data_IF_528896948067
#
_entry.id   IF_528896948067
#
_cell.length_a   1.000
_cell.length_b   1.000
_cell.length_c   1.000
_cell.angle_alpha   90.00
_cell.angle_beta   90.00
_cell.angle_gamma   90.00
#
_symmetry.space_group_name_H-M   'P 1'
#
loop_
_entity.id
_entity.type
_entity.pdbx_description
1 polymer ?
#
# COMPACT_ATOMS: atom_id res chain seq x y z
N UNK A 1 1.92 1.04 -32.68
CA UNK A 1 2.06 1.91 -31.88
C UNK A 1 1.75 1.20 -30.33
N UNK A 2 2.27 1.60 -29.34
CA UNK A 2 2.33 0.16 -28.35
C UNK A 2 1.25 1.24 -27.74
N UNK A 3 -0.25 0.68 -27.57
CA UNK A 3 -1.22 0.84 -27.36
C UNK A 3 -1.45 1.10 -26.17
N UNK A 4 -1.83 2.33 -25.42
CA UNK A 4 -1.93 2.84 -23.46
C UNK A 4 -1.34 2.49 -22.47
N UNK A 5 0.01 3.21 -22.90
CA UNK A 5 0.33 3.48 -21.39
C UNK A 5 -0.03 3.49 -20.26
N UNK A 6 -1.15 4.42 -20.02
CA UNK A 6 -1.98 3.79 -18.87
C UNK A 6 -2.65 2.85 -18.38
N UNK A 7 -2.82 1.87 -19.62
CA UNK A 7 -3.11 0.16 -18.59
C UNK A 7 -1.74 -0.32 -17.98
N UNK A 8 -0.72 0.24 -17.95
CA UNK A 8 0.19 -0.07 -17.22
C UNK A 8 0.52 0.17 -15.74
N UNK A 9 -0.28 1.68 -15.58
CA UNK A 9 -0.10 2.00 -13.97
C UNK A 9 -1.10 1.34 -13.30
N UNK A 10 -2.26 0.59 -13.74
CA UNK A 10 -3.48 -0.39 -13.30
C UNK A 10 -3.06 -1.15 -12.17
N UNK A 11 -1.32 -1.43 -12.09
CA UNK A 11 -1.15 -2.37 -11.11
C UNK A 11 -0.68 -1.29 -9.91
N UNK A 12 -0.15 -0.16 -9.66
CA UNK A 12 -0.14 0.98 -8.71
C UNK A 12 -1.65 1.19 -8.34
N UNK A 13 -2.29 1.27 -9.02
CA UNK A 13 -4.14 2.14 -8.36
C UNK A 13 -4.94 0.47 -7.61
N UNK A 14 -4.23 -0.77 -7.61
CA UNK A 14 -4.45 -1.83 -7.37
C UNK A 14 -3.76 -2.48 -5.71
N UNK A 15 -3.21 -1.40 -5.18
CA UNK A 15 -2.47 -2.54 -4.23
C UNK A 15 -2.83 -2.15 -2.76
N UNK A 16 -4.43 -2.11 -3.05
CA UNK A 16 -5.16 -2.46 -1.56
C UNK A 16 -6.02 -4.25 -2.09
N UNK A 17 -5.30 -4.69 -3.06
CA UNK A 17 -5.87 -6.13 -3.42
C UNK A 17 -5.38 -6.65 -2.66
N UNK A 18 -4.02 -7.14 -2.52
CA UNK A 18 -3.21 -7.87 -2.27
C UNK A 18 -4.03 -8.02 -0.55
N UNK A 19 -3.91 -7.10 0.67
CA UNK A 19 -4.38 -7.00 1.45
C UNK A 19 -5.92 -7.29 1.73
N UNK A 20 -6.73 -7.18 0.74
CA UNK A 20 -8.22 -7.40 0.79
C UNK A 20 -7.87 -9.01 0.38
N UNK A 21 -7.69 -9.72 -0.45
CA UNK A 21 -6.86 -10.84 -0.37
C UNK A 21 -6.91 -11.85 0.79
N UNK A 22 -6.91 -11.70 1.22
CA UNK A 22 -6.22 -12.08 3.18
C UNK A 22 -7.69 -11.64 3.80
N UNK A 23 -8.34 -11.08 3.65
CA UNK A 23 -9.37 -10.85 4.25
C UNK A 23 -10.97 -11.74 3.87
N UNK A 24 -11.52 -12.56 4.74
CA UNK A 24 -12.30 -13.57 4.43
C UNK A 24 -13.80 -12.36 5.52
N UNK A 25 -14.49 -12.20 4.66
CA UNK A 25 -15.76 -11.16 5.07
C UNK A 25 -16.44 -12.27 5.66
N UNK A 26 -16.75 -13.12 5.70
CA UNK A 26 -17.65 -14.19 5.93
C UNK A 26 -17.14 -14.55 7.51
N UNK A 27 -15.98 -14.85 7.61
CA UNK A 27 -15.31 -15.03 9.19
C UNK A 27 -15.35 -13.35 9.66
N UNK A 28 -15.01 -12.61 9.95
CA UNK A 28 -15.30 -11.15 10.31
C UNK A 28 -16.52 -11.14 10.94
N UNK A 29 -17.43 -11.86 10.00
CA UNK A 29 -18.83 -11.44 10.24
C UNK A 29 -19.55 -12.35 10.83
N UNK A 30 -19.02 -13.67 11.07
CA UNK A 30 -19.02 -14.65 12.43
C UNK A 30 -18.70 -14.35 13.71
N UNK A 31 -17.50 -13.23 13.75
CA UNK A 31 -16.33 -13.37 14.76
C UNK A 31 -17.03 -11.66 15.51
N UNK A 32 -18.09 -10.58 14.62
CA UNK A 32 -18.47 -9.81 14.63
C UNK A 32 -19.99 -10.08 15.48
N UNK A 33 -20.77 -10.84 14.84
CA UNK A 33 -22.17 -11.50 15.66
C UNK A 33 -21.83 -12.58 16.84
N UNK A 34 -20.58 -13.02 17.25
CA UNK A 34 -19.87 -13.56 18.37
C UNK A 34 -20.04 -12.47 19.26
N UNK A 35 -19.19 -11.40 19.15
CA UNK A 35 -18.49 -10.73 20.05
C UNK A 35 -20.19 -10.11 20.14
N UNK A 36 -21.13 -9.56 19.59
CA UNK A 36 -22.40 -8.92 19.35
C UNK A 36 -23.16 -9.85 20.92
N UNK A 37 -22.92 -11.44 20.66
CA UNK A 37 -23.99 -11.89 21.53
C UNK A 37 -22.95 -11.81 22.77
N UNK A 38 -21.64 -11.81 22.84
CA UNK A 38 -21.06 -11.91 24.16
C UNK A 38 -21.89 -10.83 25.21
N UNK A 39 -21.48 -9.62 24.12
CA UNK A 39 -21.59 -8.27 24.95
C UNK A 39 -23.42 -7.99 25.47
N UNK A 40 -24.43 -8.67 24.51
CA UNK A 40 -25.69 -8.82 25.38
C UNK A 40 -25.71 -9.95 26.32
N UNK A 41 -24.69 -11.08 26.55
CA UNK A 41 -24.86 -11.22 27.81
C UNK A 41 -24.59 -10.64 28.80
N UNK A 42 -23.46 -10.02 28.73
CA UNK A 42 -23.01 -9.48 30.10
C UNK A 42 -24.20 -7.90 30.13
N UNK A 43 -24.60 -7.53 29.33
CA UNK A 43 -25.59 -6.66 29.23
C UNK A 43 -26.73 -7.10 30.17
N UNK A 44 -27.32 -8.26 30.21
CA UNK A 44 -28.08 -8.78 30.82
C UNK A 44 -27.85 -9.32 32.39
N UNK A 45 -26.14 -9.24 32.49
CA UNK A 45 -25.81 -9.53 34.02
C UNK A 45 -26.08 -7.84 34.21
N UNK A 46 -25.43 -6.91 33.99
CA UNK A 46 -25.55 -5.66 34.68
C UNK A 46 -26.80 -5.17 34.91
N UNK A 47 -28.20 -5.26 33.78
CA UNK A 47 -29.35 -5.59 34.52
C UNK A 47 -29.81 -6.09 35.57
N UNK A 48 -29.21 -7.29 36.13
CA UNK A 48 -29.62 -8.44 36.92
C UNK A 48 -28.79 -8.07 37.94
N UNK A 49 -27.67 -7.15 38.13
CA UNK A 49 -26.98 -6.57 39.13
C UNK A 49 -27.30 -5.62 39.64
N UNK A 50 -27.88 -4.23 38.57
CA UNK A 50 -28.39 -3.03 38.78
C UNK A 50 -29.99 -3.67 39.64
N UNK A 51 -30.54 -4.04 38.86
CA UNK A 51 -32.06 -4.75 39.57
C UNK A 51 -31.77 -5.17 41.39
N UNK A 52 -30.89 -5.98 41.44
CA UNK A 52 -30.52 -6.52 42.68
C UNK A 52 -30.00 -5.64 43.67
N UNK A 53 -29.13 -4.30 42.88
CA UNK A 53 -28.58 -3.36 44.34
C UNK A 53 -29.25 -2.98 45.14
N UNK A 54 -29.26 -3.07 46.49
CA UNK A 54 -29.50 -2.87 47.77
C UNK A 54 -29.58 -1.31 47.95
N UNK A 55 -30.85 -0.54 47.67
CA UNK A 55 -30.95 1.16 47.65
C UNK A 55 -30.17 1.58 48.73
N UNK A 56 -28.85 1.72 49.14
CA UNK A 56 -27.89 2.08 49.96
C UNK A 56 -28.22 3.47 49.58
N UNK A 57 -29.08 4.40 50.80
CA UNK A 57 -28.54 5.60 50.56
C UNK A 57 -27.56 6.45 50.04
N UNK A 58 -27.76 7.27 49.32
CA UNK A 58 -26.20 7.60 48.72
C UNK A 58 -26.33 8.33 49.35
N UNK A 59 -24.42 8.74 50.32
CA UNK A 59 -24.59 9.84 51.06
C UNK A 59 -24.71 11.44 51.02
N UNK A 60 -25.91 11.72 51.36
CA UNK A 60 -26.08 12.81 50.53
C UNK A 60 -24.79 13.67 50.69
N UNK A 61 -24.79 14.80 49.21
CA UNK A 61 -23.53 15.23 49.50
C UNK A 61 -23.27 16.42 50.76
N UNK A 62 -23.00 15.73 51.43
CA UNK A 62 -22.48 17.10 53.08
C UNK A 62 -21.09 17.59 52.56
N UNK A 63 -21.79 19.34 52.27
CA UNK A 63 -21.01 20.27 52.03
C UNK A 63 -20.18 19.97 52.45
N UNK A 64 -18.67 19.89 52.01
CA UNK A 64 -17.46 20.20 52.99
C UNK A 64 -16.27 19.77 52.16
N UNK A 65 -14.87 20.76 52.20
CA UNK A 65 -14.45 21.93 51.26
C UNK A 65 -13.76 21.89 51.12
N UNK A 66 -13.60 22.72 50.05
CA UNK A 66 -12.34 23.02 49.17
C UNK A 66 -11.03 22.86 49.27
N UNK A 67 -10.31 21.68 48.97
CA UNK A 67 -9.10 21.64 48.86
C UNK A 67 -8.89 20.09 47.56
N UNK A 68 -9.04 20.68 46.20
CA UNK A 68 -8.83 20.03 44.93
C UNK A 68 -8.29 20.77 44.33
N UNK A 69 -7.60 22.24 44.17
CA UNK A 69 -7.36 22.84 43.22
C UNK A 69 -6.15 22.46 42.05
N UNK A 70 -5.31 21.39 42.70
CA UNK A 70 -4.09 21.18 42.38
C UNK A 70 -3.86 19.84 41.40
N UNK A 71 -5.19 18.66 41.45
CA UNK A 71 -5.17 17.57 40.36
C UNK A 71 -5.96 17.95 38.85
N UNK A 72 -6.67 19.10 38.78
CA UNK A 72 -7.65 19.09 37.54
C UNK A 72 -6.50 20.03 36.28
N UNK A 73 -5.26 19.94 36.53
CA UNK A 73 -4.13 20.34 35.32
C UNK A 73 -3.42 19.22 34.49
N UNK A 74 -3.64 18.06 35.70
CA UNK A 74 -3.04 16.74 34.52
C UNK A 74 -4.07 15.72 33.84
N UNK A 75 -5.33 15.84 33.95
CA UNK A 75 -6.39 15.34 33.27
C UNK A 75 -6.86 16.04 31.95
N UNK A 76 -6.72 17.31 31.71
CA UNK A 76 -6.68 18.16 30.65
C UNK A 76 -5.73 18.12 29.20
N UNK A 77 -4.82 16.98 29.77
CA UNK A 77 -3.30 16.72 28.59
C UNK A 77 -3.84 15.35 28.35
N UNK A 78 -4.48 14.58 28.86
CA UNK A 78 -4.90 13.34 28.21
C UNK A 78 -5.74 13.35 27.21
N UNK A 79 -6.61 13.99 27.54
CA UNK A 79 -8.04 14.19 26.58
C UNK A 79 -7.13 14.92 25.31
N UNK A 80 -6.30 15.49 24.91
CA UNK A 80 -6.06 16.39 24.22
C UNK A 80 -4.82 15.25 23.14
N UNK A 81 -4.70 14.27 23.46
CA UNK A 81 -4.00 12.88 22.74
C UNK A 81 -4.39 12.09 21.89
N UNK A 82 -5.60 12.15 22.27
CA UNK A 82 -6.88 10.94 21.86
C UNK A 82 -7.51 11.67 20.26
N UNK A 83 -7.30 12.91 20.10
CA UNK A 83 -7.54 13.43 18.86
C UNK A 83 -6.83 13.85 18.05
N UNK A 84 -5.45 13.76 18.01
CA UNK A 84 -4.24 13.48 16.90
C UNK A 84 -4.53 12.71 15.89
N UNK A 85 -5.10 11.31 16.21
CA UNK A 85 -5.04 10.51 15.24
C UNK A 85 -5.93 10.28 14.14
N UNK A 86 -6.60 11.45 14.09
CA UNK A 86 -8.12 11.33 13.14
C UNK A 86 -7.55 12.13 11.78
N UNK A 87 -6.31 12.82 11.22
CA UNK A 87 -6.38 13.74 10.51
C UNK A 87 -5.77 13.82 8.99
N UNK A 88 -5.73 12.26 8.87
CA UNK A 88 -5.27 11.69 7.44
C UNK A 88 -5.20 10.76 6.87
N UNK A 89 -6.79 10.60 6.84
CA UNK A 89 -7.31 9.65 5.70
C UNK A 89 -8.47 10.99 4.57
N UNK A 90 -8.48 11.90 4.71
CA UNK A 90 -9.60 12.68 4.04
C UNK A 90 -8.65 12.89 2.64
N UNK A 91 -7.91 12.11 1.83
CA UNK A 91 -6.97 12.04 0.94
C UNK A 91 -8.04 11.67 -0.85
N UNK A 92 -9.01 12.17 -1.53
CA UNK A 92 -8.91 11.87 -3.10
C UNK A 92 -9.56 10.75 -2.91
N UNK A 93 -11.14 10.56 -2.81
CA UNK A 93 -11.92 9.76 -3.60
C UNK A 93 -12.87 10.75 -4.55
N UNK A 94 -12.62 12.17 -5.29
CA UNK A 94 -13.67 12.33 -6.26
C UNK A 94 -13.80 11.70 -7.02
N UNK A 95 -14.52 11.70 -7.31
CA UNK A 95 -16.01 11.22 -9.01
C UNK A 95 -15.90 10.09 -9.50
N UNK A 96 -16.45 9.33 -8.53
CA UNK A 96 -17.15 8.03 -9.74
C UNK A 96 -18.61 8.01 -9.16
N UNK A 97 -19.14 9.47 -9.54
CA UNK A 97 -20.87 8.99 -9.51
C UNK A 97 -21.13 9.86 -10.42
N UNK A 98 -21.96 9.11 -11.24
CA UNK A 98 -23.06 9.86 -12.71
C UNK A 98 -23.88 9.20 -12.45
N UNK A 99 -25.24 9.68 -12.17
CA UNK A 99 -26.29 9.08 -12.54
C UNK A 99 -26.84 7.75 -12.04
N UNK A 100 -27.39 7.71 -10.72
CA UNK A 100 -29.34 7.56 -10.52
C UNK A 100 -29.64 8.53 -9.68
N UNK A 101 -30.45 9.15 -10.83
CA UNK A 101 -31.89 9.96 -10.35
C UNK A 101 -32.47 9.92 -9.65
N UNK A 102 -32.33 9.81 -8.80
CA UNK A 102 -33.90 9.82 -7.61
C UNK A 102 -34.20 10.79 -6.80
N UNK A 103 -35.12 11.82 -7.15
CA UNK A 103 -35.93 12.83 -6.91
C UNK A 103 -36.30 12.67 -5.53
N UNK A 104 -36.67 13.81 -4.66
CA UNK A 104 -36.83 14.19 -3.69
C UNK A 104 -36.37 14.26 -2.31
N UNK A 105 -35.10 14.74 -2.58
CA UNK A 105 -34.77 15.52 -1.05
C UNK A 105 -34.93 16.41 -0.51
N UNK A 106 -36.13 16.24 0.41
CA UNK A 106 -37.23 17.41 1.45
C UNK A 106 -35.94 17.65 2.35
N UNK A 107 -36.11 18.90 2.79
CA UNK A 107 -34.71 19.32 4.15
C UNK A 107 -35.50 18.78 5.52
N UNK A 108 -34.84 18.01 5.86
CA UNK A 108 -35.54 17.65 7.05
C UNK A 108 -34.99 18.32 8.44
N UNK A 109 -35.79 18.96 9.00
CA UNK A 109 -35.51 19.36 10.39
C UNK A 109 -34.91 18.11 11.43
N UNK A 110 -33.80 17.81 11.22
CA UNK A 110 -32.99 17.13 12.35
C UNK A 110 -32.22 17.62 13.21
N UNK A 111 -32.09 19.05 13.04
CA UNK A 111 -31.04 19.63 14.64
C UNK A 111 -31.96 19.74 15.99
N UNK A 112 -32.92 19.32 16.28
CA UNK A 112 -34.17 19.33 17.23
C UNK A 112 -34.08 17.78 17.96
N UNK A 113 -33.91 17.13 17.10
CA UNK A 113 -33.98 16.01 17.81
C UNK A 113 -32.87 14.92 17.71
N UNK A 114 -31.28 15.79 17.91
CA UNK A 114 -30.01 15.36 18.11
C UNK A 114 -29.97 15.97 19.87
N UNK A 115 -30.23 17.13 20.35
CA UNK A 115 -30.75 17.82 21.53
C UNK A 115 -31.20 16.89 23.11
N UNK A 116 -32.39 16.29 22.31
CA UNK A 116 -33.72 15.51 23.34
C UNK A 116 -32.85 13.79 23.25
N UNK A 117 -32.55 13.36 22.25
CA UNK A 117 -31.67 12.25 22.21
C UNK A 117 -30.48 12.15 23.46
N UNK A 118 -29.94 13.14 23.64
CA UNK A 118 -28.59 13.69 24.30
C UNK A 118 -29.05 13.54 25.98
N UNK A 119 -30.16 14.07 26.39
CA UNK A 119 -30.84 14.41 27.36
C UNK A 119 -31.30 13.50 28.02
N UNK A 120 -32.14 12.38 27.26
CA UNK A 120 -32.55 11.41 27.53
C UNK A 120 -31.67 10.28 27.80
N UNK A 121 -30.45 10.10 27.34
CA UNK A 121 -29.55 9.53 27.21
C UNK A 121 -28.52 9.73 28.68
N UNK A 122 -28.34 11.07 28.84
CA UNK A 122 -27.47 11.24 30.49
C UNK A 122 -28.41 10.92 31.12
N UNK A 123 -30.18 10.25 31.34
CA UNK A 123 -30.35 10.23 32.19
C UNK A 123 -30.46 8.91 32.42
N UNK A 124 -29.99 8.03 31.74
CA UNK A 124 -30.02 6.61 31.31
C UNK A 124 -28.71 5.93 31.48
N UNK A 125 -27.98 6.93 31.88
CA UNK A 125 -26.30 6.43 32.14
C UNK A 125 -26.11 5.75 32.88
N UNK A 126 -26.01 4.20 33.00
CA UNK A 126 -25.39 3.03 34.08
C UNK A 126 -24.49 4.00 34.92
N UNK A 127 -24.99 3.48 36.62
CA UNK A 127 -24.44 3.86 37.93
C UNK A 127 -23.01 3.21 37.49
N UNK A 128 -23.28 2.06 37.27
CA UNK A 128 -21.74 0.95 37.73
C UNK A 128 -21.00 1.34 35.98
N UNK A 129 -19.68 1.15 36.50
CA UNK A 129 -18.37 1.13 35.50
C UNK A 129 -18.65 0.54 34.00
N UNK A 130 -18.83 -1.13 34.67
CA UNK A 130 -19.41 -2.23 33.97
C UNK A 130 -20.70 -1.54 32.94
N UNK A 131 -21.46 -1.01 33.47
CA UNK A 131 -22.96 -0.84 32.28
C UNK A 131 -22.02 0.22 31.60
N UNK A 132 -21.00 1.46 31.69
CA UNK A 132 -20.89 2.21 30.60
C UNK A 132 -20.02 1.77 29.89
N UNK A 133 -19.07 0.55 30.22
CA UNK A 133 -18.41 -0.27 29.07
C UNK A 133 -19.17 -0.87 28.11
N UNK A 134 -20.33 -1.39 28.53
CA UNK A 134 -21.60 -2.02 28.14
C UNK A 134 -22.16 -1.10 26.81
N UNK A 135 -22.41 -0.51 27.56
CA UNK A 135 -23.15 0.66 26.33
C UNK A 135 -22.00 1.72 25.27
N UNK A 136 -21.16 1.24 25.78
CA UNK A 136 -19.65 1.75 25.00
C UNK A 136 -19.77 0.84 23.69
N UNK A 137 -19.46 -0.14 24.14
CA UNK A 137 -19.06 -1.06 23.13
C UNK A 137 -20.08 -1.90 22.47
N UNK A 138 -21.59 -1.57 22.83
CA UNK A 138 -22.92 -1.76 21.92
C UNK A 138 -22.38 -0.93 20.88
N UNK A 139 -22.45 0.18 21.24
CA UNK A 139 -22.15 1.60 20.46
C UNK A 139 -21.28 1.67 19.19
N UNK A 140 -19.70 0.87 20.06
CA UNK A 140 -18.84 0.83 18.74
C UNK A 140 -19.48 -0.43 18.26
N UNK A 141 -20.21 -1.72 18.61
CA UNK A 141 -20.46 -2.68 17.75
C UNK A 141 -21.47 -2.24 16.57
N UNK A 142 -22.41 -1.08 16.59
CA UNK A 142 -23.15 -1.09 15.79
C UNK A 142 -22.40 -0.16 15.03
N UNK A 143 -21.47 1.02 14.79
CA UNK A 143 -21.02 1.24 13.87
C UNK A 143 -20.43 0.34 13.24
N UNK A 144 -19.56 -0.62 13.20
CA UNK A 144 -18.80 -1.59 12.91
C UNK A 144 -19.71 -2.42 12.07
N UNK A 145 -21.03 -3.19 12.50
CA UNK A 145 -21.68 -3.45 12.06
C UNK A 145 -22.57 -2.89 10.95
N UNK A 146 -22.60 -1.47 10.51
CA UNK A 146 -22.87 -0.28 9.71
C UNK A 146 -21.90 -0.36 8.72
N UNK A 147 -20.56 -0.10 9.26
CA UNK A 147 -19.68 -0.41 7.88
C UNK A 147 -19.21 -1.61 7.66
N UNK A 148 -19.82 -2.99 7.83
CA UNK A 148 -19.59 -3.94 7.52
C UNK A 148 -20.63 -4.22 7.04
N UNK A 149 -21.82 -3.68 6.70
CA UNK A 149 -23.03 -3.87 5.77
C UNK A 149 -22.55 -2.86 4.81
N UNK A 150 -22.29 -1.78 5.00
CA UNK A 150 -21.75 -1.18 3.82
C UNK A 150 -20.68 -1.74 2.58
N UNK A 151 -19.69 -1.88 3.55
CA UNK A 151 -18.65 -2.82 2.56
C UNK A 151 -19.49 -3.87 1.74
N UNK A 152 -19.94 -4.72 2.63
CA UNK A 152 -20.50 -5.92 1.83
C UNK A 152 -21.50 -5.27 0.41
N UNK A 153 -22.58 -4.14 0.95
CA UNK A 153 -23.03 -3.76 -0.36
C UNK A 153 -22.38 -3.28 -1.54
N UNK A 154 -21.33 -2.61 -0.91
CA UNK A 154 -20.41 -1.67 -1.67
C UNK A 154 -19.62 -3.26 -2.89
N UNK A 155 -19.15 -4.21 -1.77
CA UNK A 155 -18.42 -5.39 -2.86
C UNK A 155 -19.78 -5.99 -3.73
N UNK A 156 -20.37 -6.50 -3.41
CA UNK A 156 -21.71 -7.17 -4.56
C UNK A 156 -22.03 -5.96 -5.72
N UNK A 157 -22.02 -4.79 -5.19
CA UNK A 157 -22.15 -3.95 -6.34
C UNK A 157 -21.14 -3.49 -7.50
N UNK A 158 -19.95 -4.12 -7.05
CA UNK A 158 -19.10 -4.17 -7.66
C UNK A 158 -18.78 -5.58 -8.58
N UNK A 159 -18.87 -6.76 -7.77
CA UNK A 159 -19.33 -7.97 -8.91
C UNK A 159 -20.20 -7.90 -9.97
N UNK A 160 -21.54 -7.30 -9.43
CA UNK A 160 -22.64 -6.59 -10.35
C UNK A 160 -22.04 -6.08 -11.39
N UNK A 161 -21.06 -4.51 -11.45
CA UNK A 161 -20.46 -3.83 -12.26
C UNK A 161 -19.95 -5.26 -13.10
N UNK A 162 -19.04 -5.57 -12.83
CA UNK A 162 -17.95 -6.46 -13.38
C UNK A 162 -19.23 -8.15 -13.85
N UNK A 163 -20.42 -8.06 -14.23
CA UNK A 163 -20.63 -9.40 -14.46
C UNK A 163 -20.73 -10.43 -13.72
N UNK A 164 -19.90 -10.01 -12.35
CA UNK A 164 -19.85 -11.20 -11.63
C UNK A 164 -21.07 -11.92 -11.16
N UNK A 165 -21.13 -12.77 -10.32
CA UNK A 165 -22.30 -13.51 -9.15
C UNK A 165 -21.97 -12.78 -7.60
N UNK A 166 -23.23 -11.98 -7.60
CA UNK A 166 -23.29 -11.37 -6.22
C UNK A 166 -23.02 -12.03 -5.08
N UNK A 167 -23.71 -13.37 -4.59
CA UNK A 167 -23.21 -14.51 -4.03
C UNK A 167 -21.81 -14.66 -3.79
N UNK A 168 -20.84 -14.33 -4.85
CA UNK A 168 -19.48 -15.21 -4.75
C UNK A 168 -18.25 -14.13 -3.47
N UNK A 169 -17.68 -15.43 -3.20
CA UNK A 169 -17.03 -15.01 -1.85
C UNK A 169 -15.51 -13.77 -1.96
N UNK A 170 -15.87 -13.05 -0.94
CA UNK A 170 -14.82 -11.93 -1.34
C UNK A 170 -13.47 -11.93 -1.39
N UNK A 171 -12.77 -13.24 -0.59
CA UNK A 171 -11.31 -13.66 -0.85
C UNK A 171 -11.14 -14.33 -2.10
N UNK A 172 -12.12 -15.36 -2.79
CA UNK A 172 -11.65 -15.69 -3.85
C UNK A 172 -11.78 -14.99 -4.85
N UNK A 173 -12.61 -13.89 -5.27
CA UNK A 173 -12.67 -12.73 -5.97
C UNK A 173 -10.89 -11.45 -6.22
N UNK A 174 -10.87 -11.27 -4.52
CA UNK A 174 -9.36 -10.71 -4.44
C UNK A 174 -8.45 -11.46 -4.90
N UNK A 175 -8.95 -12.80 -4.80
CA UNK A 175 -7.23 -13.88 -4.95
C UNK A 175 -6.76 -13.38 -6.39
N UNK A 176 -7.99 -13.71 -6.46
CA UNK A 176 -7.82 -13.97 -8.47
C UNK A 176 -7.44 -12.90 -8.93
N UNK A 177 -7.94 -11.54 -8.92
CA UNK A 177 -7.49 -10.45 -8.92
C UNK A 177 -5.93 -10.06 -8.62
N UNK A 178 -5.29 -10.22 -7.33
CA UNK A 178 -4.09 -10.17 -6.92
C UNK A 178 -3.21 -11.05 -7.38
N UNK A 179 -3.66 -12.96 -8.22
CA UNK A 179 -2.80 -13.42 -9.12
C UNK A 179 -2.87 -12.47 -10.55
N UNK A 180 -3.69 -11.91 -10.89
CA UNK A 180 -3.85 -11.56 -12.09
C UNK A 180 -2.36 -10.54 -12.14
N UNK A 181 -2.86 -9.55 -11.14
CA UNK A 181 -1.84 -8.20 -10.72
C UNK A 181 -0.41 -8.93 -10.75
N UNK A 182 0.18 -9.76 -10.37
CA UNK A 182 1.34 -10.54 -10.26
C UNK A 182 1.61 -10.88 -11.60
N UNK A 183 0.82 -11.84 -12.06
CA UNK A 183 0.75 -12.46 -13.52
C UNK A 183 1.20 -11.41 -14.97
N UNK A 184 0.61 -10.42 -14.81
CA UNK A 184 0.41 -9.19 -15.22
C UNK A 184 1.82 -8.62 -14.77
N UNK A 185 2.50 -8.11 -13.76
CA UNK A 185 3.91 -7.50 -13.79
C UNK A 185 4.66 -8.35 -14.10
N UNK A 186 4.53 -9.29 -13.83
CA UNK A 186 5.54 -10.45 -13.90
C UNK A 186 6.12 -10.69 -15.82
N UNK A 187 4.48 -10.78 -16.12
CA UNK A 187 4.62 -10.73 -18.33
C UNK A 187 5.28 -9.29 -18.54
N UNK A 188 5.07 -8.05 -17.77
CA UNK A 188 5.30 -6.63 -18.24
C UNK A 188 7.16 -6.83 -18.14
N UNK A 189 7.16 -7.17 -17.10
CA UNK A 189 9.25 -7.38 -17.01
C UNK A 189 9.78 -8.15 -17.69
N UNK A 190 9.68 -9.68 -18.36
CA UNK A 190 9.91 -10.44 -19.27
C UNK A 190 9.41 -9.15 -20.69
N UNK A 191 8.72 -8.95 -21.08
CA UNK A 191 8.65 -7.92 -22.06
C UNK A 191 9.96 -7.31 -22.32
N UNK A 192 9.80 -6.26 -21.12
CA UNK A 192 10.70 -5.56 -20.99
C UNK A 192 12.27 -6.15 -21.07
N UNK A 193 12.81 -7.13 -20.50
CA UNK A 193 14.17 -7.60 -21.04
C UNK A 193 14.14 -7.94 -22.54
N UNK A 194 13.26 -8.45 -22.55
CA UNK A 194 12.74 -9.03 -24.70
C UNK A 194 13.10 -7.40 -25.27
N UNK A 195 12.64 -6.46 -24.92
CA UNK A 195 12.52 -5.77 -25.89
C UNK A 195 14.16 -4.91 -25.42
N UNK A 196 14.68 -4.51 -23.78
CA UNK A 196 16.26 -4.28 -23.47
C UNK A 196 17.77 -5.12 -24.66
N UNK A 197 17.03 -6.66 -24.39
CA UNK A 197 17.59 -7.82 -25.29
C UNK A 197 18.03 -7.63 -26.92
N UNK A 198 16.57 -7.36 -27.40
CA UNK A 198 16.70 -6.69 -29.14
C UNK A 198 17.10 -5.70 -29.26
N UNK A 199 17.04 -4.30 -28.42
CA UNK A 199 17.20 -3.17 -28.61
C UNK A 199 18.94 -3.34 -28.80
N UNK A 200 19.52 -4.06 -27.61
CA UNK A 200 21.08 -4.41 -27.75
C UNK A 200 21.61 -5.05 -28.80
N UNK A 201 21.18 -6.45 -29.31
CA UNK A 201 21.39 -7.16 -30.39
C UNK A 201 21.49 -6.13 -31.90
N UNK A 202 19.97 -5.25 -32.08
CA UNK A 202 20.48 -3.76 -32.98
C UNK A 202 21.11 -3.33 -33.17
N UNK A 203 22.02 -2.84 -31.95
CA UNK A 203 23.00 -2.11 -32.01
C UNK A 203 24.83 -2.23 -32.10
N UNK A 204 24.68 -3.96 -31.62
CA UNK A 204 25.70 -4.48 -32.18
C UNK A 204 26.28 -5.31 -33.20
N UNK A 205 24.48 -5.17 -34.06
CA UNK A 205 25.08 -5.18 -35.46
C UNK A 205 24.83 -4.35 -36.40
N UNK A 206 24.76 -2.97 -35.95
CA UNK A 206 24.65 -1.46 -36.78
C UNK A 206 26.32 -1.10 -36.66
N UNK A 207 27.14 -1.80 -35.24
CA UNK A 207 28.70 -1.19 -34.90
C UNK A 207 29.20 -2.40 -35.78
N UNK A 208 28.46 -3.72 -35.81
CA UNK A 208 29.17 -4.50 -36.52
C UNK A 208 29.36 -4.25 -38.64
N UNK A 209 28.25 -3.56 -39.18
CA UNK A 209 27.61 -3.19 -39.94
C UNK A 209 28.33 -1.92 -40.46
N UNK A 210 28.78 -0.83 -39.83
CA UNK A 210 29.57 0.21 -39.78
C UNK A 210 31.05 -0.34 -39.66
N UNK A 211 31.86 -1.36 -39.16
CA UNK A 211 33.15 -1.68 -39.09
C UNK A 211 33.40 -2.33 -40.47
N UNK A 212 32.53 -3.22 -41.06
CA UNK A 212 32.53 -3.64 -42.58
C UNK A 212 33.06 -2.56 -43.18
N UNK A 213 32.14 -1.49 -43.55
CA UNK A 213 31.80 -0.76 -44.29
C UNK A 213 33.18 0.38 -44.05
N UNK A 214 33.75 1.18 -43.07
CA UNK A 214 34.97 1.07 -42.71
C UNK A 214 35.98 0.68 -43.00
N UNK A 215 36.39 -0.71 -43.08
CA UNK A 215 37.06 -1.24 -43.67
C UNK A 215 37.01 -1.55 -45.45
N UNK A 216 35.78 -1.84 -45.88
CA UNK A 216 35.79 -1.81 -47.37
C UNK A 216 36.37 -0.52 -48.17
N UNK A 217 35.94 0.33 -47.06
CA UNK A 217 36.47 1.74 -48.01
C UNK A 217 37.82 2.29 -47.61
N UNK A 218 38.38 1.55 -46.88
CA UNK A 218 40.16 1.25 -46.95
C UNK A 218 40.58 0.54 -47.87
N UNK A 219 39.83 -0.30 -48.31
CA UNK A 219 40.65 -1.15 -49.93
C UNK A 219 40.82 -0.34 -50.91
N UNK A 220 39.55 0.39 -51.09
CA UNK A 220 39.36 1.35 -52.27
C UNK A 220 40.21 2.59 -52.54
N UNK A 221 40.78 3.10 -51.39
CA UNK A 221 41.56 3.86 -51.14
C UNK A 221 42.80 4.05 -51.36
N UNK A 222 43.24 2.75 -51.41
CA UNK A 222 44.87 1.72 -51.15
C UNK A 222 44.83 1.90 -52.96
N UNK A 223 44.04 1.48 -54.02
CA UNK A 223 44.72 1.43 -55.50
C UNK A 223 44.52 3.27 -56.23
N UNK A 224 44.79 4.14 -55.53
CA UNK A 224 44.76 5.35 -55.70
C UNK A 224 46.10 5.64 -56.49
N UNK A 225 46.45 6.13 -57.74
CA UNK A 225 47.22 5.90 -58.61
C UNK A 225 48.97 6.00 -58.22
N UNK A 226 50.07 5.42 -58.54
CA UNK A 226 51.38 5.44 -58.12
C UNK A 226 51.69 6.83 -59.33
N UNK A 227 51.88 7.81 -59.37
CA UNK A 227 51.88 8.58 -59.92
C UNK A 227 51.82 10.44 -59.67
N UNK A 228 52.80 10.70 -58.92
CA UNK A 228 52.79 12.25 -59.12
C UNK A 228 54.18 12.62 -57.98
N UNK A 229 55.53 12.33 -57.97
CA UNK A 229 56.19 12.39 -56.80
C UNK A 229 56.16 14.42 -57.11
N UNK A 230 55.85 15.28 -56.60
CA UNK A 230 55.93 16.45 -56.44
C UNK A 230 56.40 16.70 -55.05
N UNK A 231 58.19 17.64 -55.33
CA UNK A 231 58.62 17.84 -54.21
C UNK A 231 57.93 18.61 -53.16
N UNK A 232 58.01 18.87 -51.69
CA UNK A 232 57.86 19.27 -50.63
C UNK A 232 58.86 20.67 -50.51
N UNK A 233 58.77 21.73 -50.72
CA UNK A 233 59.88 22.38 -49.81
C UNK A 233 59.75 22.33 -48.19
N UNK A 234 60.84 22.33 -47.66
CA UNK A 234 61.12 22.39 -45.91
C UNK A 234 60.92 23.62 -45.60
N UNK A 235 59.71 24.04 -44.84
CA UNK A 235 59.18 24.69 -43.99
C UNK A 235 58.63 24.51 -42.91
N UNK A 236 59.25 25.06 -41.41
CA UNK A 236 59.31 24.51 -40.15
C UNK A 236 57.59 24.97 -39.93
N UNK A 237 57.17 24.48 -38.80
CA UNK A 237 55.96 24.89 -37.92
C UNK A 237 56.31 23.66 -36.70
N UNK A 238 55.71 24.18 -35.65
CA UNK A 238 55.91 24.56 -34.37
C UNK A 238 55.30 23.10 -33.70
N UNK A 239 56.07 22.78 -32.59
CA UNK A 239 55.18 21.34 -31.72
C UNK A 239 53.90 21.34 -31.21
N UNK A 240 52.47 21.12 -32.08
CA UNK A 240 51.72 20.47 -31.91
C UNK A 240 51.08 19.82 -30.46
N UNK A 241 50.86 20.94 -29.56
CA UNK A 241 50.63 19.78 -28.14
C UNK A 241 49.15 19.00 -28.72
N UNK A 242 49.39 17.56 -28.40
CA UNK A 242 48.13 16.77 -28.51
C UNK A 242 47.17 17.53 -27.73
N UNK A 243 46.02 17.24 -28.64
CA UNK A 243 44.76 17.77 -27.54
C UNK A 243 44.51 16.25 -27.06
N UNK A 244 43.86 16.51 -25.77
CA UNK A 244 43.29 15.76 -24.69
C UNK A 244 42.90 14.69 -25.56
N UNK A 245 42.60 13.58 -25.41
CA UNK A 245 41.70 12.40 -25.86
C UNK A 245 40.17 13.10 -25.29
N UNK A 246 39.36 13.44 -26.25
CA UNK A 246 37.94 14.08 -26.20
C UNK A 246 37.45 12.29 -25.62
N UNK A 247 37.18 11.66 -24.49
CA UNK A 247 36.87 10.76 -24.42
C UNK A 247 35.50 11.33 -24.64
N UNK A 248 34.47 10.76 -25.49
CA UNK A 248 33.04 10.56 -25.53
C UNK A 248 31.93 10.68 -24.59
N UNK A 249 31.17 11.15 -24.56
CA UNK A 249 30.32 11.23 -23.29
C UNK A 249 29.79 10.09 -22.89
N UNK A 250 29.50 8.78 -23.72
CA UNK A 250 29.64 7.65 -23.55
C UNK A 250 30.56 6.68 -22.80
N UNK A 251 31.75 7.41 -23.49
CA UNK A 251 32.45 6.39 -22.79
C UNK A 251 32.94 7.14 -21.19
N UNK A 252 32.79 8.18 -20.97
CA UNK A 252 32.89 8.58 -19.74
C UNK A 252 31.55 7.74 -18.43
N UNK A 253 30.62 7.92 -19.53
CA UNK A 253 29.25 6.93 -18.77
C UNK A 253 29.57 5.83 -18.28
N UNK A 254 30.39 4.93 -19.41
CA UNK A 254 30.50 3.20 -19.46
C UNK A 254 32.01 3.49 -18.23
N UNK A 255 32.89 4.29 -18.20
CA UNK A 255 33.66 3.95 -17.14
C UNK A 255 33.41 4.68 -15.73
N UNK A 256 32.30 5.22 -15.30
CA UNK A 256 31.63 5.58 -13.87
C UNK A 256 31.01 4.29 -13.93
N UNK A 257 30.32 3.18 -15.04
CA UNK A 257 29.39 2.49 -14.60
C UNK A 257 30.48 1.43 -13.89
N UNK A 258 31.31 1.17 -14.67
CA UNK A 258 32.28 0.31 -14.33
C UNK A 258 33.51 0.26 -12.95
N UNK A 259 33.10 1.57 -12.32
CA UNK A 259 33.67 1.69 -11.19
C UNK A 259 33.10 2.10 -9.77
N UNK A 260 31.67 2.15 -10.28
CA UNK A 260 30.57 2.18 -9.41
C UNK A 260 30.27 0.54 -9.28
N UNK A 261 30.17 -0.31 -10.39
CA UNK A 261 30.25 -2.08 -10.17
C UNK A 261 31.41 -2.86 -9.32
N UNK A 262 32.38 -1.76 -9.78
CA UNK A 262 33.46 -2.72 -8.44
C UNK A 262 33.55 -1.93 -7.32
N UNK A 263 33.20 -0.60 -6.88
CA UNK A 263 32.51 -0.43 -5.28
C UNK A 263 31.52 -1.26 -4.76
N UNK A 264 30.33 -1.44 -5.42
CA UNK A 264 29.56 -2.31 -4.97
C UNK A 264 29.55 -3.76 -4.78
N UNK A 265 31.02 -4.19 -5.76
CA UNK A 265 31.18 -5.39 -4.88
C UNK A 265 32.56 -5.45 -3.54
N UNK A 266 33.19 -4.37 -3.31
CA UNK A 266 34.11 -4.05 -2.49
C UNK A 266 33.25 -3.44 -1.06
N UNK A 267 32.29 -3.08 -0.95
CA UNK A 267 31.46 -3.20 0.29
C UNK A 267 30.41 -4.04 0.62
N UNK A 268 30.20 -5.05 -0.24
CA UNK A 268 29.42 -6.38 0.07
C UNK A 268 29.73 -6.85 1.72
N UNK A 269 29.09 -6.87 2.66
CA UNK A 269 29.63 -7.70 3.63
C UNK A 269 29.44 -8.92 3.71
N UNK A 270 30.98 -9.65 3.95
CA UNK A 270 30.92 -10.89 3.86
C UNK A 270 29.89 -11.60 4.67
N UNK A 271 28.95 -12.48 3.91
CA UNK A 271 27.94 -13.47 4.29
C UNK A 271 28.75 -14.26 4.70
N UNK A 272 28.77 -14.47 6.11
CA UNK A 272 28.99 -15.52 7.20
C UNK A 272 27.89 -16.38 6.55
N UNK A 273 28.38 -17.81 6.69
CA UNK A 273 27.85 -18.89 6.41
C UNK A 273 26.91 -18.97 7.46
N UNK A 274 25.90 -19.18 6.87
CA UNK A 274 24.56 -19.27 7.94
C UNK A 274 24.29 -20.35 8.15
N UNK A 275 24.73 -21.10 9.39
CA UNK A 275 24.01 -22.18 10.12
C UNK A 275 22.77 -22.95 9.95
N UNK A 276 22.88 -23.29 9.21
CA UNK A 276 21.47 -23.87 8.80
C UNK A 276 21.08 -24.92 10.25
N UNK A 277 19.76 -24.39 10.74
CA UNK A 277 19.42 -25.35 11.85
C UNK A 277 19.17 -26.67 11.74
N UNK A 278 19.91 -27.67 12.55
CA UNK A 278 19.62 -28.82 12.56
C UNK A 278 18.55 -29.56 12.60
N UNK A 279 18.04 -30.00 11.26
CA UNK A 279 16.59 -30.68 11.14
C UNK A 279 16.58 -31.61 12.28
N UNK A 280 15.12 -31.15 12.63
CA UNK A 280 14.55 -32.28 13.47
C UNK A 280 14.52 -33.59 13.49
N UNK A 281 15.55 -34.10 14.51
CA UNK A 281 15.51 -35.65 14.94
C UNK A 281 14.17 -36.54 14.08
N UNK A 282 14.50 -36.85 13.63
CA UNK A 282 13.41 -38.39 13.19
C UNK A 282 13.35 -39.18 14.40
N UNK A 283 12.84 -39.11 15.54
CA UNK A 283 12.11 -40.36 16.35
C UNK A 283 11.43 -41.18 16.05
N UNK A 284 12.44 -42.31 15.61
CA UNK A 284 11.51 -43.85 15.18
C UNK A 284 10.91 -44.05 16.42
N UNK A 285 9.40 -44.07 16.51
CA UNK A 285 8.40 -44.74 17.51
C UNK A 285 8.62 -46.29 17.19
N UNK A 286 9.49 -47.53 17.93
CA UNK A 286 9.00 -48.14 17.61
C UNK A 286 7.59 -49.12 18.64
N UNK A 287 6.69 -49.06 18.14
CA UNK A 287 5.45 -49.60 18.43
C UNK A 287 5.53 -51.07 18.50
N UNK A 288 5.78 -51.91 19.81
CA UNK A 288 5.39 -53.05 20.17
C UNK A 288 4.04 -53.23 20.55
#
# INVERSE_FOLDING_TARGET
KRNDEPLLDIAEELTGVQAASRVMMDTLRADFGQMKKGIEVVDVFVEELEANAPDIPLPSPSASPSTNRKRQGKLKELRNQHTFMRKDSEGSLQHFDKGIDNADASPSNSSVSSLQIAIQEAQAMPKSEVGRFVLEAKRMLDLVDGEMTTMVSKFSGVLSYLGEKPERKSHDFFSLLHSFIRDFNFSRQRIERQLRSVARQKRIEKAKADRERMLASKEDSKEGPAGAAEAKPAGAKPPRAKPPAEMTIDEHAQAAAMDYAAMARATRPKRTPRKSPAGPERRQSMFF
#
